data_IF_379641555178
#
_entry.id   IF_379641555178
#
_cell.length_a   1.000
_cell.length_b   1.000
_cell.length_c   1.000
_cell.angle_alpha   90.00
_cell.angle_beta   90.00
_cell.angle_gamma   90.00
#
_symmetry.space_group_name_H-M   'P 1'
#
loop_
_entity.id
_entity.type
_entity.pdbx_description
1 polymer ?
#
# COMPACT_ATOMS: atom_id res chain seq x y z
N UNK A 1 10.25 25.79 3.71
CA UNK A 1 9.62 24.49 3.47
C UNK A 1 11.40 23.86 3.91
N UNK A 2 11.29 22.18 4.28
CA UNK A 2 12.23 22.11 5.21
C UNK A 2 13.51 21.34 4.53
N UNK A 3 14.01 20.06 4.82
CA UNK A 3 14.88 19.08 4.16
C UNK A 3 14.41 17.97 2.86
N UNK A 4 14.26 18.07 2.15
CA UNK A 4 13.83 17.12 1.36
C UNK A 4 14.12 15.47 1.49
N UNK A 5 12.97 14.68 2.39
CA UNK A 5 12.61 13.82 2.80
C UNK A 5 14.26 13.29 3.74
N UNK A 6 14.08 13.93 4.64
CA UNK A 6 14.69 13.58 5.75
C UNK A 6 14.07 13.64 6.62
N UNK A 7 13.71 12.51 7.82
CA UNK A 7 13.03 12.57 8.72
C UNK A 7 13.13 13.73 10.30
N UNK A 8 11.56 14.14 10.09
CA UNK A 8 11.56 15.12 11.46
C UNK A 8 10.85 16.26 10.58
N UNK A 9 11.21 16.18 9.57
CA UNK A 9 10.55 17.50 8.61
C UNK A 9 8.98 17.86 8.54
N UNK A 10 8.52 18.71 8.52
CA UNK A 10 7.67 18.97 8.10
C UNK A 10 6.97 18.86 6.73
N UNK A 11 7.89 18.27 6.14
CA UNK A 11 7.86 18.24 4.60
C UNK A 11 7.38 16.05 4.34
N UNK A 12 7.96 15.40 5.48
CA UNK A 12 7.80 14.42 5.57
C UNK A 12 6.47 13.57 6.61
N UNK A 13 5.89 14.58 6.66
CA UNK A 13 4.79 14.13 8.19
C UNK A 13 3.58 13.68 7.13
N UNK A 14 2.52 12.72 7.40
CA UNK A 14 1.62 12.19 7.00
C UNK A 14 0.63 13.67 6.98
N UNK A 15 -0.49 13.10 6.34
CA UNK A 15 -1.54 14.35 6.32
C UNK A 15 -2.16 14.08 7.60
N UNK A 16 -2.51 15.67 7.74
CA UNK A 16 -3.31 15.26 9.27
C UNK A 16 -4.26 14.72 9.41
N UNK A 17 -5.51 14.09 8.24
CA UNK A 17 -6.68 13.79 7.99
C UNK A 17 -6.67 12.73 7.83
N UNK A 18 -5.46 11.48 7.24
CA UNK A 18 -5.02 10.43 7.42
C UNK A 18 -3.97 10.12 8.51
N UNK A 19 -3.48 10.80 9.62
CA UNK A 19 -2.68 10.95 10.84
C UNK A 19 -3.02 9.34 11.09
N UNK A 20 -2.07 8.28 11.75
CA UNK A 20 -2.55 7.04 12.08
C UNK A 20 -2.74 7.05 13.89
N UNK A 21 -3.50 6.51 13.89
CA UNK A 21 -4.33 6.47 15.09
C UNK A 21 -3.39 5.56 16.25
N UNK A 22 -3.98 5.95 18.04
CA UNK A 22 -2.87 4.74 18.69
C UNK A 22 -2.96 3.69 18.77
N UNK A 23 -1.74 2.86 18.62
CA UNK A 23 -1.56 1.45 17.98
C UNK A 23 -1.35 0.96 16.51
N UNK A 24 -1.59 2.04 15.57
CA UNK A 24 -1.08 1.84 14.11
C UNK A 24 0.28 1.20 14.51
N UNK A 25 0.76 1.08 13.28
CA UNK A 25 2.45 0.68 13.00
C UNK A 25 2.49 1.65 11.62
N UNK A 26 3.91 2.67 12.33
CA UNK A 26 4.48 3.69 11.13
C UNK A 26 5.53 3.29 10.69
N UNK A 27 5.98 2.98 9.55
CA UNK A 27 7.06 2.43 9.09
C UNK A 27 7.59 3.41 8.58
N UNK A 28 9.10 4.29 8.91
CA UNK A 28 10.25 5.08 8.37
C UNK A 28 10.53 3.28 6.89
N UNK A 29 10.61 4.26 5.81
CA UNK A 29 11.07 3.41 4.98
C UNK A 29 12.02 4.14 3.71
N UNK A 30 13.55 3.91 3.66
CA UNK A 30 14.75 4.50 3.30
C UNK A 30 14.44 4.21 1.85
N UNK A 31 13.91 3.30 1.10
CA UNK A 31 13.16 2.68 -0.03
C UNK A 31 11.79 2.94 -0.67
N UNK A 32 11.27 2.32 -1.92
CA UNK A 32 10.50 3.03 -2.36
C UNK A 32 9.06 1.49 -2.00
N UNK A 33 10.17 0.39 -1.70
CA UNK A 33 9.30 -0.83 -1.03
C UNK A 33 9.15 -0.65 0.29
N UNK A 34 8.39 -1.05 0.71
CA UNK A 34 7.73 -0.88 2.80
C UNK A 34 8.99 -2.01 3.32
N UNK A 35 8.83 -3.28 2.43
CA UNK A 35 9.75 -4.70 3.15
C UNK A 35 11.20 -4.05 2.80
N UNK A 36 11.66 -3.38 2.29
CA UNK A 36 13.37 -3.10 2.01
C UNK A 36 13.73 -2.05 3.35
N UNK A 37 14.77 -3.08 4.32
CA UNK A 37 15.16 -2.27 5.12
C UNK A 37 14.48 -1.91 6.44
N UNK A 38 12.95 -2.58 6.51
CA UNK A 38 12.32 -2.22 7.89
C UNK A 38 12.07 -3.63 8.39
N UNK A 39 10.89 -2.96 9.33
CA UNK A 39 10.34 -4.33 10.41
C UNK A 39 9.09 -4.73 10.06
N UNK A 40 8.55 -4.38 8.55
CA UNK A 40 7.07 -4.09 7.89
C UNK A 40 6.73 -6.36 8.12
N UNK A 41 8.32 -6.74 7.38
CA UNK A 41 7.70 -8.16 7.21
C UNK A 41 7.78 -8.97 8.36
N UNK A 42 8.59 -8.69 9.31
CA UNK A 42 8.37 -9.18 10.68
C UNK A 42 7.02 -8.71 11.30
N UNK A 43 7.16 -7.27 11.41
CA UNK A 43 5.46 -7.37 12.06
C UNK A 43 4.02 -7.38 11.62
N UNK A 44 4.20 -8.03 10.12
CA UNK A 44 3.26 -8.65 9.28
C UNK A 44 3.32 -10.73 9.99
N UNK A 45 4.05 -10.78 9.91
CA UNK A 45 4.50 -12.33 10.78
C UNK A 45 3.64 -12.29 12.08
N UNK A 46 3.97 -11.46 12.97
CA UNK A 46 3.78 -11.29 14.24
C UNK A 46 2.20 -11.36 14.57
N UNK A 47 1.72 -10.34 13.80
CA UNK A 47 0.17 -10.41 13.53
C UNK A 47 -0.55 -11.61 12.48
N UNK A 48 0.69 -12.30 12.32
CA UNK A 48 -0.66 -13.43 11.31
C UNK A 48 -1.24 -12.69 10.34
N UNK A 49 -0.66 -12.17 9.87
CA UNK A 49 -1.40 -11.16 8.65
C UNK A 49 -0.80 -12.09 7.45
N UNK A 50 -2.60 -12.41 6.41
CA UNK A 50 -2.46 -13.43 5.03
C UNK A 50 -2.58 -12.28 3.81
N UNK A 51 -3.57 -11.64 4.73
CA UNK A 51 -4.16 -10.39 3.40
C UNK A 51 -3.61 -9.30 3.35
N UNK A 52 -3.84 -8.29 2.54
CA UNK A 52 -2.63 -7.04 2.42
C UNK A 52 -3.63 -6.04 1.56
N UNK A 53 -4.98 -5.20 2.03
CA UNK A 53 -5.39 -4.18 1.45
C UNK A 53 -4.39 -2.88 1.10
N UNK A 54 -3.93 -2.48 -0.24
CA UNK A 54 -3.19 -1.09 -0.44
C UNK A 54 -3.99 -0.11 -0.95
N UNK A 55 -3.04 1.27 -0.45
CA UNK A 55 -3.73 2.43 -0.27
C UNK A 55 -2.33 3.01 -1.12
N UNK A 56 -2.40 4.88 -1.59
CA UNK A 56 -1.19 6.10 -0.93
C UNK A 56 -0.81 6.28 -2.39
N UNK A 57 0.18 6.54 -2.66
CA UNK A 57 1.07 7.27 -3.20
C UNK A 57 2.42 7.16 -3.26
N UNK A 58 3.15 6.92 -5.08
CA UNK A 58 2.47 6.85 -6.20
C UNK A 58 1.66 5.58 -6.53
N UNK A 59 1.09 5.53 -7.21
CA UNK A 59 0.79 4.10 -7.81
C UNK A 59 1.78 3.26 -8.73
N UNK A 60 2.21 4.08 -9.14
CA UNK A 60 3.50 3.15 -10.03
C UNK A 60 4.89 3.00 -9.20
N UNK A 61 5.34 3.42 -8.32
CA UNK A 61 6.20 3.79 -7.69
C UNK A 61 6.07 2.77 -6.18
N UNK A 62 4.94 3.53 -5.40
CA UNK A 62 5.98 3.16 -3.64
C UNK A 62 4.80 2.20 -3.71
N UNK A 63 3.35 2.23 -4.17
CA UNK A 63 2.30 1.15 -3.70
C UNK A 63 2.68 0.04 -4.86
N UNK A 64 2.85 0.22 -6.09
CA UNK A 64 3.49 -1.51 -6.99
C UNK A 64 4.54 -2.11 -6.07
N UNK A 65 5.82 -1.37 -5.40
CA UNK A 65 6.86 -1.83 -5.53
C UNK A 65 6.51 -2.64 -4.41
N UNK A 66 5.43 -2.09 -3.06
CA UNK A 66 5.28 -2.53 -2.04
C UNK A 66 4.32 -3.82 -2.28
N UNK A 67 3.45 -3.63 -3.34
CA UNK A 67 2.78 -5.06 -3.62
C UNK A 67 3.23 -6.12 -3.91
N UNK A 68 4.26 -5.77 -4.95
CA UNK A 68 5.02 -6.63 -5.95
C UNK A 68 6.20 -7.46 -4.71
N UNK A 69 6.49 -6.52 -4.08
CA UNK A 69 7.27 -7.22 -2.15
C UNK A 69 6.56 -8.39 -1.25
N UNK A 70 5.11 -7.95 -1.46
CA UNK A 70 4.52 -8.45 -0.74
C UNK A 70 3.63 -9.69 -1.42
N UNK A 71 3.24 -9.80 -2.62
CA UNK A 71 3.04 -11.28 -3.28
C UNK A 71 4.48 -11.68 -3.70
N UNK A 72 5.47 -11.42 -3.74
CA UNK A 72 6.73 -12.46 -3.59
C UNK A 72 7.16 -13.27 -2.38
N UNK A 73 6.18 -12.49 -1.33
CA UNK A 73 6.29 -12.73 0.25
C UNK A 73 5.06 -13.78 0.72
N UNK A 74 4.30 -14.11 -0.57
CA UNK A 74 2.78 -14.71 -0.28
C UNK A 74 1.55 -14.16 0.78
N UNK A 75 1.69 -13.14 0.43
CA UNK A 75 0.81 -12.29 0.71
C UNK A 75 -0.37 -12.53 -0.46
N UNK A 76 -1.56 -12.48 0.09
CA UNK A 76 -2.70 -12.14 -1.04
C UNK A 76 -2.87 -10.48 -0.70
N UNK A 77 -2.66 -10.17 -1.78
CA UNK A 77 -2.90 -8.25 -2.50
C UNK A 77 -4.07 -8.19 -2.96
N UNK A 78 -4.57 -6.91 -2.53
CA UNK A 78 -5.78 -6.02 -3.21
C UNK A 78 -5.59 -4.61 -2.80
N UNK A 79 -5.72 -4.12 -4.06
CA UNK A 79 -5.30 -2.66 -4.40
C UNK A 79 -6.52 -2.14 -4.53
N UNK A 80 -7.05 -0.72 -3.53
CA UNK A 80 -7.68 0.25 -3.25
C UNK A 80 -7.80 1.01 -4.83
N UNK A 81 -8.64 1.30 -6.11
CA UNK A 81 -8.18 2.12 -6.80
C UNK A 81 -8.19 3.46 -7.01
N UNK A 82 -9.44 3.48 -6.08
CA UNK A 82 -9.98 4.78 -5.77
C UNK A 82 -8.98 5.32 -4.47
N UNK A 83 -8.16 4.19 -3.76
CA UNK A 83 -7.47 4.97 -2.82
C UNK A 83 -6.05 5.04 -3.39
N UNK A 84 -6.10 5.34 -4.72
CA UNK A 84 -4.24 5.84 -5.15
C UNK A 84 -4.55 6.19 -6.03
N UNK A 85 -2.85 7.23 -6.16
CA UNK A 85 -3.01 8.07 -7.26
C UNK A 85 -1.19 7.92 -7.75
N UNK A 86 -1.18 9.01 -9.11
CA UNK A 86 -0.16 8.91 -10.00
C UNK A 86 0.25 10.56 -10.03
N UNK A 87 1.01 10.83 -10.20
CA UNK A 87 1.16 12.05 -10.96
C UNK A 87 0.98 11.92 -12.71
N UNK A 88 0.80 10.68 -13.10
CA UNK A 88 0.38 10.47 -14.12
C UNK A 88 -0.71 9.57 -14.51
N UNK A 89 -1.69 10.04 -15.57
CA UNK A 89 -2.58 9.01 -14.90
C UNK A 89 -2.20 7.86 -16.10
N UNK A 90 -1.59 7.96 -16.89
CA UNK A 90 -0.60 6.77 -18.02
C UNK A 90 -0.11 5.73 -16.87
N UNK A 91 0.76 6.04 -15.78
CA UNK A 91 1.17 5.14 -15.58
C UNK A 91 0.54 4.72 -14.07
N UNK A 92 -0.84 5.60 -13.62
CA UNK A 92 -1.68 4.31 -12.57
C UNK A 92 -2.51 3.53 -13.82
N UNK A 93 -3.24 3.66 -14.88
CA UNK A 93 -3.74 2.62 -15.55
C UNK A 93 -2.39 1.56 -15.93
N UNK A 94 -1.63 1.93 -15.99
CA UNK A 94 -0.68 1.09 -16.27
C UNK A 94 -0.18 -0.01 -15.38
N UNK A 95 0.24 0.26 -14.31
CA UNK A 95 -0.03 -0.42 -12.87
C UNK A 95 -1.08 -1.36 -12.47
N UNK A 96 -2.25 -0.32 -12.67
CA UNK A 96 -3.56 -1.41 -12.48
C UNK A 96 -3.81 -2.46 -13.26
N UNK A 97 -3.66 -2.19 -14.56
CA UNK A 97 -3.36 -3.33 -15.90
C UNK A 97 -2.10 -4.62 -15.55
N UNK A 98 -1.26 -3.82 -14.78
CA UNK A 98 0.49 -5.16 -14.75
C UNK A 98 -0.23 -6.11 -13.54
N UNK A 99 -1.60 -5.37 -12.22
CA UNK A 99 -1.55 -5.92 -11.50
C UNK A 99 -2.48 -7.40 -11.60
N UNK A 100 -3.63 -7.00 -12.57
CA UNK A 100 -4.78 -7.74 -12.84
C UNK A 100 -4.03 -8.99 -13.95
N UNK A 101 -3.31 -8.48 -15.01
CA UNK A 101 -2.89 -9.41 -16.28
C UNK A 101 -2.31 -10.78 -15.10
N UNK A 102 -2.98 -11.84 -16.69
CA UNK A 102 -2.14 -13.00 -16.51
C UNK A 102 -3.08 -13.63 -15.11
N UNK A 103 -4.12 -13.24 -14.86
CA UNK A 103 -5.30 -13.71 -13.85
C UNK A 103 -4.65 -13.37 -12.17
N UNK A 104 -4.35 -11.97 -12.18
CA UNK A 104 -3.84 -11.57 -11.03
C UNK A 104 -2.14 -11.74 -10.86
N UNK A 105 -1.65 -11.58 -11.30
CA UNK A 105 -0.11 -12.38 -11.18
C UNK A 105 0.20 -11.62 -10.48
N UNK A 106 -0.11 -10.46 -9.75
CA UNK A 106 0.40 -9.59 -8.61
C UNK A 106 -0.81 -9.45 -7.20
N UNK A 107 -1.92 -9.48 -8.04
CA UNK A 107 -2.95 -9.88 -6.93
C UNK A 107 -4.45 -8.97 -7.66
N UNK A 108 -5.54 -8.57 -6.64
CA UNK A 108 -6.35 -8.35 -7.79
C UNK A 108 -6.53 -6.24 -6.69
N UNK A 109 -7.49 -5.85 -7.53
CA UNK A 109 -7.86 -4.45 -7.50
C UNK A 109 -9.35 -4.28 -6.67
N UNK A 110 -9.54 -3.54 -6.54
CA UNK A 110 -11.03 -3.11 -6.04
C UNK A 110 -11.53 -1.26 -5.54
N UNK A 111 -12.63 -1.27 -5.90
CA UNK A 111 -13.14 -0.04 -5.45
C UNK A 111 -13.31 0.38 -3.86
N UNK A 112 -13.15 1.35 -3.48
CA UNK A 112 -13.21 1.11 -1.66
C UNK A 112 -14.46 0.99 -1.00
N UNK A 113 -15.83 1.17 -1.80
CA UNK A 113 -17.11 0.82 -1.67
C UNK A 113 -17.10 -0.72 -1.45
N UNK A 114 -16.22 -1.25 -2.76
CA UNK A 114 -16.27 -3.00 -3.15
C UNK A 114 -15.19 -3.65 -1.97
N UNK A 115 -14.27 -2.70 -1.31
CA UNK A 115 -13.76 -3.50 -0.01
C UNK A 115 -14.53 -3.41 1.15
N UNK A 116 -15.03 -2.21 1.34
CA UNK A 116 -16.07 -2.20 2.40
C UNK A 116 -17.01 -3.11 2.45
N UNK A 117 -17.71 -3.10 1.75
CA UNK A 117 -18.99 -4.50 1.34
C UNK A 117 -18.17 -5.91 1.69
N UNK A 118 -17.64 -5.90 0.88
CA UNK A 118 -16.52 -7.08 1.80
C UNK A 118 -15.83 -7.51 3.11
N UNK A 119 -16.04 -6.23 3.56
CA UNK A 119 -15.18 -6.88 5.42
C UNK A 119 -16.83 -6.93 5.70
N UNK A 120 -17.86 -5.86 5.38
CA UNK A 120 -18.92 -6.05 5.82
C UNK A 120 -19.66 -7.72 6.28
N UNK A 121 -19.58 -8.26 5.26
CA UNK A 121 -19.82 -9.26 4.59
C UNK A 121 -18.63 -10.40 5.17
N UNK A 122 -17.91 -10.42 5.68
CA UNK A 122 -16.64 -11.04 6.57
C UNK A 122 -17.27 -11.31 8.07
N UNK A 123 -17.68 -10.29 8.21
CA UNK A 123 -17.77 -10.32 10.07
C UNK A 123 -19.23 -10.51 10.26
N UNK A 124 -20.18 -11.23 9.44
CA UNK A 124 -21.51 -11.80 9.39
C UNK A 124 -21.29 -13.30 9.64
#
# INVERSE_FOLDING_TARGET
>A
MGRVLISGEPGTAILDELAPLPGEIVIEKPGKGAFHATSFGEDLKRLGVEQLVFAGVTTEVCVQTTMREANDRGYECLLAEDATESYFAEFKMAALAMIRAQGAIVGWTATTDQVLEGIANAQS
#
